data_IF_668082983989
#
_entry.id   IF_668082983989
#
_cell.length_a   1.000
_cell.length_b   1.000
_cell.length_c   1.000
_cell.angle_alpha   90.00
_cell.angle_beta   90.00
_cell.angle_gamma   90.00
#
_symmetry.space_group_name_H-M   'P 1'
#
loop_
_entity.id
_entity.type
_entity.pdbx_description
1 polymer ?
#
# COMPACT_ATOMS: atom_id res chain seq x y z
N UNK A 1 7.95 17.79 8.75
CA UNK A 1 6.95 16.73 8.82
C UNK A 1 5.42 17.54 8.92
N UNK A 2 4.94 17.32 7.65
CA UNK A 2 3.34 18.12 7.53
C UNK A 2 2.32 17.35 7.67
N UNK A 3 2.17 16.15 8.48
CA UNK A 3 1.26 15.55 8.97
C UNK A 3 0.17 15.76 9.99
N UNK A 4 -0.86 15.35 10.38
CA UNK A 4 -2.02 15.65 11.17
C UNK A 4 -1.75 14.57 12.42
N UNK A 5 -2.02 15.30 13.88
CA UNK A 5 -2.26 14.16 14.81
C UNK A 5 -2.51 12.50 14.37
N UNK A 6 -3.27 12.80 13.26
CA UNK A 6 -4.00 11.42 12.93
C UNK A 6 -2.72 10.09 12.02
N UNK A 7 -1.76 11.24 11.37
CA UNK A 7 -0.50 10.52 10.21
C UNK A 7 0.04 9.96 11.58
N UNK A 8 0.65 10.71 12.60
CA UNK A 8 1.53 9.95 13.66
C UNK A 8 1.04 9.08 14.01
N UNK A 9 0.13 8.96 14.43
CA UNK A 9 -0.66 7.91 15.60
C UNK A 9 -0.76 6.40 14.91
N UNK A 10 -1.27 6.56 13.28
CA UNK A 10 -1.33 5.38 12.18
C UNK A 10 0.40 4.98 11.90
N UNK A 11 1.45 5.99 11.69
CA UNK A 11 2.98 5.56 11.62
C UNK A 11 3.67 4.76 13.50
N UNK A 12 2.42 4.85 14.00
CA UNK A 12 3.02 4.00 14.95
C UNK A 12 2.34 2.82 15.37
N UNK A 13 0.94 2.81 14.47
CA UNK A 13 0.14 1.80 14.87
C UNK A 13 -0.91 1.54 16.06
N UNK A 14 -0.54 2.89 16.90
CA UNK A 14 -1.60 2.51 18.19
C UNK A 14 -2.71 2.88 17.96
N UNK A 15 -3.99 1.93 17.56
CA UNK A 15 -5.09 1.80 17.69
C UNK A 15 -5.92 2.59 18.48
N UNK A 16 -5.82 2.95 19.98
CA UNK A 16 -6.43 3.40 21.03
C UNK A 16 -6.52 4.84 20.47
N UNK A 17 -5.31 5.33 20.28
CA UNK A 17 -4.96 6.71 20.26
C UNK A 17 -6.10 7.15 18.39
N UNK A 18 -5.92 6.26 17.89
CA UNK A 18 -6.55 6.39 16.27
C UNK A 18 -8.05 6.67 16.64
N UNK A 19 -8.13 5.32 17.09
CA UNK A 19 -10.14 5.11 17.50
C UNK A 19 -10.18 7.05 18.42
N UNK A 20 -9.53 7.24 19.51
CA UNK A 20 -9.98 8.64 20.13
C UNK A 20 -10.00 9.63 18.82
N UNK A 21 -8.93 9.78 18.15
CA UNK A 21 -8.52 10.95 17.44
C UNK A 21 -9.95 10.88 16.61
N UNK A 22 -10.24 10.17 15.98
CA UNK A 22 -11.14 9.96 15.17
C UNK A 22 -12.89 10.39 15.65
N UNK A 23 -13.28 9.36 16.77
CA UNK A 23 -14.41 9.75 17.40
C UNK A 23 -14.59 10.85 18.71
N UNK A 24 -13.72 11.73 19.18
CA UNK A 24 -13.45 12.59 19.88
C UNK A 24 -12.44 13.98 19.57
N UNK A 25 -11.45 13.67 18.71
CA UNK A 25 -11.03 14.73 17.81
C UNK A 25 -11.59 15.32 16.82
N UNK A 26 -12.32 14.50 16.14
CA UNK A 26 -13.07 14.68 14.58
C UNK A 26 -12.01 14.67 13.61
N UNK A 27 -10.85 13.92 13.85
CA UNK A 27 -9.97 13.67 12.81
C UNK A 27 -10.09 13.22 11.40
N UNK A 28 -10.12 13.68 10.35
CA UNK A 28 -10.16 13.75 9.23
C UNK A 28 -9.30 12.66 8.67
N UNK A 29 -9.67 11.46 8.62
CA UNK A 29 -9.89 9.90 7.87
C UNK A 29 -8.54 10.09 6.53
N UNK A 30 -9.29 10.82 6.16
CA UNK A 30 -8.56 11.12 4.84
C UNK A 30 -7.67 12.47 4.16
N UNK A 31 -7.55 12.59 5.13
CA UNK A 31 -6.24 13.66 5.46
C UNK A 31 -5.22 13.22 4.64
N UNK A 32 -4.62 14.01 3.66
CA UNK A 32 -3.27 13.84 2.98
C UNK A 32 -2.38 15.01 3.58
N UNK A 33 -0.93 14.00 3.99
CA UNK A 33 0.55 15.08 4.07
C UNK A 33 0.91 15.59 2.76
N UNK A 34 2.27 16.43 2.63
CA UNK A 34 3.18 17.51 1.80
C UNK A 34 3.50 16.11 1.10
N UNK A 35 3.34 14.50 1.14
CA UNK A 35 3.80 13.44 0.37
C UNK A 35 2.73 12.86 -0.30
N UNK A 36 1.35 13.34 0.00
CA UNK A 36 0.38 12.66 -0.56
C UNK A 36 -0.21 11.65 0.29
N UNK A 37 0.34 11.29 1.25
CA UNK A 37 0.42 10.09 2.13
C UNK A 37 -1.21 9.97 3.19
N UNK A 38 -1.95 9.52 3.22
CA UNK A 38 -3.08 9.45 3.89
C UNK A 38 -2.71 8.96 5.41
N UNK A 39 -3.58 8.94 6.23
CA UNK A 39 -3.57 8.05 7.36
C UNK A 39 -3.68 6.76 7.44
N UNK A 40 -4.30 6.34 6.12
CA UNK A 40 -4.30 4.57 5.68
C UNK A 40 -3.16 4.17 5.14
N UNK A 41 -2.47 5.08 4.85
CA UNK A 41 -0.87 4.81 3.91
C UNK A 41 -0.18 4.41 4.77
N UNK A 42 0.17 5.42 6.10
CA UNK A 42 0.99 5.41 7.41
C UNK A 42 0.17 4.18 8.18
N UNK A 43 -0.97 3.75 8.59
CA UNK A 43 -0.78 2.11 8.93
C UNK A 43 -0.78 1.05 8.06
N UNK A 44 -0.94 1.02 7.26
CA UNK A 44 -0.51 0.07 6.10
C UNK A 44 1.09 0.12 6.10
N UNK A 45 1.91 0.77 6.45
CA UNK A 45 3.21 0.90 6.10
C UNK A 45 3.88 0.81 7.91
N UNK A 46 3.21 1.39 8.86
CA UNK A 46 3.63 0.48 9.76
C UNK A 46 3.02 -1.07 9.80
N UNK A 47 2.45 -1.85 9.51
CA UNK A 47 1.71 -3.34 9.29
C UNK A 47 0.91 -3.37 10.20
N UNK A 48 0.20 -2.42 11.10
CA UNK A 48 -0.62 -2.37 12.21
C UNK A 48 -2.36 -2.75 11.34
N UNK A 49 -2.41 -3.81 11.17
CA UNK A 49 -3.85 -4.74 10.77
C UNK A 49 -4.83 -3.77 11.48
N UNK A 50 -4.55 -3.70 12.73
CA UNK A 50 -5.67 -3.00 13.93
C UNK A 50 -5.90 -1.90 13.45
N UNK A 51 -4.63 -0.86 12.86
CA UNK A 51 -5.11 0.77 12.87
C UNK A 51 -5.78 0.59 11.00
N UNK A 52 -5.39 -0.33 10.56
CA UNK A 52 -6.04 -0.15 8.92
C UNK A 52 -7.41 -0.49 8.97
N UNK A 53 -7.90 -1.92 9.48
CA UNK A 53 -9.45 -2.07 9.90
C UNK A 53 -10.29 -0.70 10.84
N UNK A 54 -9.56 0.10 11.51
CA UNK A 54 -9.79 1.01 12.19
C UNK A 54 -10.73 2.30 10.95
N UNK A 55 -9.83 2.28 10.52
CA UNK A 55 -9.35 3.69 9.17
C UNK A 55 -10.29 3.31 7.88
N UNK A 56 -10.61 1.90 8.07
CA UNK A 56 -11.56 1.43 6.49
C UNK A 56 -12.61 1.25 7.23
N UNK A 57 -12.82 1.06 8.11
CA UNK A 57 -14.13 0.93 9.01
C UNK A 57 -14.41 2.52 9.19
N UNK A 58 -14.29 3.59 9.01
CA UNK A 58 -14.37 5.13 8.75
C UNK A 58 -14.23 5.57 8.01
N UNK A 59 -14.36 4.67 6.57
CA UNK A 59 -14.27 5.57 5.27
C UNK A 59 -12.96 5.76 4.88
N UNK A 60 -11.60 5.48 5.28
CA UNK A 60 -10.79 5.54 4.92
C UNK A 60 -10.68 5.58 3.04
N UNK A 61 -9.81 6.09 1.63
CA UNK A 61 -9.81 6.10 0.94
C UNK A 61 -8.52 4.76 0.66
N UNK A 62 -8.92 4.04 -0.54
CA UNK A 62 -7.88 2.99 -0.47
C UNK A 62 -6.94 3.68 -2.20
N UNK A 63 -7.52 4.49 -2.79
CA UNK A 63 -7.23 4.60 -4.25
C UNK A 63 -5.93 6.30 -4.20
N UNK A 64 -6.05 6.60 -3.09
CA UNK A 64 -4.77 7.90 -2.97
C UNK A 64 -3.63 7.10 -3.14
N UNK A 65 -3.05 7.85 -4.11
CA UNK A 65 -1.62 6.99 -4.49
C UNK A 65 -0.53 8.58 -3.74
N UNK A 66 -0.13 7.51 -2.53
CA UNK A 66 1.70 8.43 -2.01
C UNK A 66 2.76 8.48 -2.66
N UNK A 67 3.04 9.89 -2.36
CA UNK A 67 4.39 10.19 -2.57
C UNK A 67 5.42 10.07 -1.53
N UNK A 68 5.72 9.01 -1.03
CA UNK A 68 6.64 9.02 0.46
C UNK A 68 7.99 8.30 -0.14
N UNK A 69 8.77 9.44 0.18
CA UNK A 69 10.26 8.81 0.44
C UNK A 69 11.08 8.10 1.36
N UNK A 70 11.48 6.52 1.18
CA UNK A 70 11.65 6.15 2.41
C UNK A 70 12.94 6.17 2.48
N UNK A 71 14.08 6.67 1.75
CA UNK A 71 15.32 7.02 1.89
C UNK A 71 15.79 8.28 0.85
N UNK A 72 16.52 9.22 0.79
CA UNK A 72 17.41 10.19 0.39
C UNK A 72 17.21 9.60 -0.99
N UNK A 73 16.50 10.67 -2.08
CA UNK A 73 16.77 10.16 -3.51
C UNK A 73 15.50 8.90 -4.01
N UNK A 74 15.18 8.44 -3.07
CA UNK A 74 13.81 6.95 -3.14
C UNK A 74 12.73 7.51 -2.82
N UNK A 75 12.24 7.69 -3.91
CA UNK A 75 10.03 8.42 -4.04
C UNK A 75 9.74 6.74 -4.20
N UNK A 76 8.54 5.92 -3.52
CA UNK A 76 7.89 5.20 -3.66
C UNK A 76 6.81 6.33 -4.31
N UNK A 77 5.86 5.93 -4.97
CA UNK A 77 4.65 6.06 -6.09
C UNK A 77 4.03 4.79 -5.64
N UNK A 78 2.51 4.46 -4.88
CA UNK A 78 1.65 3.93 -5.32
C UNK A 78 0.54 3.94 -3.89
N UNK A 79 -0.27 3.30 -4.46
CA UNK A 79 -2.13 3.12 -3.33
C UNK A 79 -1.22 2.40 -2.25
N UNK A 80 -2.37 2.21 -0.79
CA UNK A 80 -2.03 1.31 0.23
C UNK A 80 -1.76 0.02 -0.17
N UNK A 81 -2.63 -0.34 -1.33
CA UNK A 81 -2.77 -1.88 -1.62
C UNK A 81 -1.25 -2.12 -1.94
N UNK A 82 -0.73 -0.97 -3.11
CA UNK A 82 0.84 -1.13 -3.55
C UNK A 82 1.99 -1.97 -2.13
N UNK A 83 1.80 -0.83 -1.13
CA UNK A 83 2.49 -0.86 -0.06
C UNK A 83 2.04 -2.24 0.85
N UNK A 84 1.14 -2.67 0.51
CA UNK A 84 1.01 -4.01 1.48
C UNK A 84 1.33 -5.25 0.79
N UNK A 85 1.26 -4.94 -0.60
CA UNK A 85 2.26 -5.92 -0.97
C UNK A 85 3.28 -6.07 -1.73
N UNK A 86 3.97 -5.04 -1.31
CA UNK A 86 5.58 -4.68 -1.17
C UNK A 86 5.96 -5.23 0.20
N UNK A 87 5.30 -5.33 1.01
CA UNK A 87 5.61 -5.93 2.70
C UNK A 87 5.22 -7.61 2.47
N UNK A 88 4.55 -7.80 1.40
CA UNK A 88 3.91 -9.24 1.57
C UNK A 88 3.24 -9.83 2.85
N UNK A 89 2.45 -8.46 3.31
CA UNK A 89 1.55 -8.55 4.50
C UNK A 89 0.25 -9.26 4.12
N UNK A 90 -0.11 -10.10 3.82
CA UNK A 90 -1.33 -10.56 3.40
C UNK A 90 -2.71 -10.61 4.43
N UNK A 91 -2.68 -10.21 5.14
CA UNK A 91 -3.84 -9.80 6.06
C UNK A 91 -4.05 -8.35 5.97
N UNK A 92 -3.21 -7.27 5.48
CA UNK A 92 -3.46 -6.23 5.34
C UNK A 92 -4.13 -6.47 3.74
N UNK A 93 -3.65 -7.08 2.99
CA UNK A 93 -4.15 -6.94 1.54
C UNK A 93 -5.32 -7.27 1.07
N UNK A 94 -6.05 -8.40 2.11
CA UNK A 94 -7.05 -8.68 2.71
C UNK A 94 -8.17 -7.62 2.81
N UNK A 95 -8.06 -7.16 3.57
CA UNK A 95 -9.11 -5.78 4.33
C UNK A 95 -8.59 -5.19 3.39
N UNK A 96 -7.51 -4.62 2.49
CA UNK A 96 -7.84 -2.95 1.56
C UNK A 96 -8.76 -3.83 0.71
N UNK A 97 -8.72 -4.97 0.10
CA UNK A 97 -9.36 -5.55 -1.12
C UNK A 97 -11.02 -5.53 -0.36
N UNK A 98 -10.60 -6.43 0.40
CA UNK A 98 -12.61 -6.72 0.98
C UNK A 98 -13.42 -5.71 1.57
N UNK A 99 -12.50 -5.13 2.55
CA UNK A 99 -13.37 -4.06 3.35
C UNK A 99 -13.20 -2.63 2.57
N UNK A 100 -12.03 -2.20 1.99
CA UNK A 100 -12.20 -0.74 1.35
C UNK A 100 -11.70 -1.02 0.00
N UNK A 101 -12.38 -1.66 -1.12
CA UNK A 101 -12.47 -2.16 -2.23
C UNK A 101 -11.56 -1.55 -2.97
N UNK A 102 -10.17 -1.97 -2.09
CA UNK A 102 -9.11 -1.34 -2.99
C UNK A 102 -8.67 -1.75 -4.76
N UNK A 103 -8.82 -1.04 -5.48
CA UNK A 103 -8.71 -1.85 -6.89
C UNK A 103 -7.39 -2.65 -7.11
N UNK A 104 -7.25 -4.06 -7.23
CA UNK A 104 -6.55 -4.85 -7.49
C UNK A 104 -5.48 -4.48 -8.71
N UNK A 105 -5.82 -3.90 -9.62
CA UNK A 105 -5.49 -3.58 -10.65
C UNK A 105 -4.56 -1.97 -10.76
N UNK A 106 -4.62 -1.31 -9.42
CA UNK A 106 -4.09 -0.13 -9.69
C UNK A 106 -2.78 -0.28 -10.41
N UNK A 107 -2.16 0.84 -10.98
CA UNK A 107 -0.85 0.76 -11.07
C UNK A 107 -0.26 2.06 -10.58
N UNK A 108 1.09 1.75 -10.46
CA UNK A 108 1.85 2.74 -9.96
C UNK A 108 2.66 4.13 -11.13
N UNK A 109 3.16 4.59 -10.70
CA UNK A 109 3.93 5.80 -11.55
C UNK A 109 4.97 4.73 -12.75
N UNK A 110 5.39 3.79 -12.08
CA UNK A 110 6.09 2.52 -13.01
C UNK A 110 5.43 1.67 -13.84
N UNK A 111 4.23 1.76 -13.64
CA UNK A 111 3.16 1.03 -14.25
C UNK A 111 3.58 -0.55 -13.77
N UNK A 112 3.88 -0.25 -12.54
CA UNK A 112 3.98 -1.55 -11.53
C UNK A 112 2.83 -1.75 -11.14
N UNK A 113 2.50 -3.27 -10.62
CA UNK A 113 0.63 -3.48 -10.07
C UNK A 113 0.96 -3.86 -8.76
N UNK A 114 -0.05 -4.18 -7.61
CA UNK A 114 0.01 -5.03 -6.62
C UNK A 114 0.52 -6.07 -6.60
N UNK A 115 0.13 -7.00 -7.89
CA UNK A 115 0.88 -8.61 -8.10
C UNK A 115 2.30 -7.98 -8.36
N UNK A 116 2.81 -7.42 -9.01
CA UNK A 116 3.99 -7.45 -9.35
C UNK A 116 4.77 -6.86 -7.75
N UNK A 117 4.33 -6.17 -6.61
CA UNK A 117 5.07 -5.94 -6.13
C UNK A 117 4.66 -7.07 -5.00
N UNK A 118 3.96 -8.00 -4.77
CA UNK A 118 3.80 -9.52 -4.23
C UNK A 118 4.69 -10.44 -4.44
N UNK A 119 5.05 -10.42 -6.17
CA UNK A 119 5.40 -11.62 -6.64
C UNK A 119 7.54 -11.01 -5.99
N UNK A 120 7.08 -9.30 -5.96
CA UNK A 120 8.63 -9.27 -5.57
C UNK A 120 8.94 -9.41 -4.34
N UNK A 121 8.32 -9.43 -3.21
CA UNK A 121 8.27 -10.09 -2.16
C UNK A 121 8.80 -11.15 -1.02
N UNK A 122 8.05 -11.63 -2.39
CA UNK A 122 8.15 -13.48 -2.06
C UNK A 122 7.16 -13.93 -1.29
N UNK A 123 6.38 -13.16 -1.34
CA UNK A 123 4.55 -13.82 -0.29
C UNK A 123 4.05 -14.69 -1.44
N UNK A 124 3.48 -15.96 -1.49
CA UNK A 124 3.06 -16.25 -2.14
C UNK A 124 1.58 -16.22 -1.62
N UNK A 125 1.31 -16.37 -0.46
CA UNK A 125 -0.12 -15.95 -0.30
C UNK A 125 -0.34 -14.50 -0.24
N UNK A 126 0.32 -13.68 -0.33
CA UNK A 126 -0.45 -12.39 -1.18
C UNK A 126 -0.33 -12.38 -2.18
N UNK A 127 0.27 -13.05 -3.11
CA UNK A 127 0.59 -13.64 -4.84
C UNK A 127 -1.12 -14.15 -5.04
N UNK A 128 -1.47 -15.20 -4.23
CA UNK A 128 -2.28 -16.48 -4.06
C UNK A 128 -4.20 -14.92 -4.01
N UNK A 129 -4.08 -14.48 -2.95
CA UNK A 129 -5.00 -13.59 -2.47
C UNK A 129 -5.41 -12.53 -3.84
N UNK A 130 -4.31 -11.81 -4.31
CA UNK A 130 -4.30 -11.00 -5.62
C UNK A 130 -4.69 -11.69 -6.95
N UNK A 131 -4.42 -12.90 -7.04
CA UNK A 131 -4.59 -13.46 -8.47
C UNK A 131 -6.41 -14.27 -7.97
N UNK A 132 -6.86 -14.35 -7.28
CA UNK A 132 -7.89 -14.78 -6.52
C UNK A 132 -9.10 -13.37 -6.42
N UNK A 133 -8.52 -13.02 -6.30
CA UNK A 133 -9.32 -11.52 -6.31
C UNK A 133 -8.94 -10.81 -7.96
N UNK A 134 -8.77 -11.54 -8.82
CA UNK A 134 -8.52 -10.97 -10.76
C UNK A 134 -7.25 -9.93 -10.53
N UNK A 135 -5.79 -10.38 -10.44
CA UNK A 135 -5.20 -9.42 -10.66
C UNK A 135 -4.67 -9.87 -11.90
N UNK A 136 -4.19 -9.11 -13.01
CA UNK A 136 -3.82 -9.26 -14.08
C UNK A 136 -2.83 -9.63 -14.05
N UNK A 137 -2.36 -10.30 -15.17
CA UNK A 137 -0.68 -11.28 -14.86
C UNK A 137 0.41 -10.56 -16.16
N UNK A 138 -0.62 -10.01 -16.76
CA UNK A 138 -0.26 -9.79 -18.07
C UNK A 138 0.60 -8.08 -18.29
N UNK A 139 0.41 -6.98 -17.07
CA UNK A 139 0.75 -5.87 -17.02
C UNK A 139 2.29 -5.82 -17.02
N UNK A 140 3.10 -4.92 -17.48
CA UNK A 140 4.27 -5.09 -17.44
C UNK A 140 4.73 -3.54 -17.42
N UNK A 141 5.14 -3.92 -15.55
CA UNK A 141 5.84 -3.25 -15.24
C UNK A 141 7.44 -2.38 -16.03
N UNK A 142 7.52 -0.85 -15.84
CA UNK A 142 8.63 -0.28 -16.07
C UNK A 142 9.70 -0.53 -15.43
N UNK A 143 9.77 -0.96 -14.09
CA UNK A 143 10.42 -0.89 -12.99
C UNK A 143 11.84 -1.59 -12.99
N UNK A 144 13.14 -0.96 -12.90
CA UNK A 144 14.11 -1.53 -13.10
C UNK A 144 14.83 -2.13 -11.84
N UNK A 145 14.90 -3.22 -11.97
CA UNK A 145 15.74 -4.08 -10.51
C UNK A 145 17.02 -3.61 -10.44
N UNK A 146 17.82 -2.77 -10.23
CA UNK A 146 19.02 -2.71 -10.23
C UNK A 146 19.48 -1.55 -11.52
N UNK A 147 20.46 -0.83 -11.32
CA UNK A 147 21.32 0.08 -12.06
C UNK A 147 21.68 -0.18 -13.45
N UNK A 148 20.70 0.09 -14.28
CA UNK A 148 21.09 0.74 -15.65
C UNK A 148 20.40 -0.50 -16.20
N UNK A 149 19.79 -1.36 -15.92
CA UNK A 149 19.50 -2.69 -16.88
C UNK A 149 17.30 -2.58 -16.93
N UNK A 150 17.23 -2.23 -18.12
CA UNK A 150 15.75 -1.94 -18.58
C UNK A 150 14.62 -3.14 -18.71
N UNK A 151 14.00 -3.59 -17.23
CA UNK A 151 13.76 -4.89 -17.57
C UNK A 151 12.09 -4.37 -18.10
N UNK A 152 11.36 -4.96 -19.15
CA UNK A 152 10.15 -5.11 -19.51
C UNK A 152 9.69 -6.52 -19.60
N UNK A 153 9.44 -6.95 -18.02
CA UNK A 153 8.57 -7.91 -17.75
C UNK A 153 7.27 -8.09 -17.31
N UNK A 154 6.40 -9.30 -17.30
CA UNK A 154 5.37 -9.43 -16.69
C UNK A 154 5.85 -10.06 -15.17
N UNK A 155 4.54 -10.34 -14.22
CA UNK A 155 4.76 -10.54 -13.11
C UNK A 155 5.28 -11.94 -12.96
N UNK A 156 4.83 -12.65 -13.61
CA UNK A 156 5.58 -14.11 -14.05
C UNK A 156 6.75 -14.31 -14.53
N UNK A 157 7.41 -13.07 -15.56
CA UNK A 157 8.71 -13.23 -15.43
C UNK A 157 9.96 -12.70 -14.40
N UNK A 158 9.01 -12.04 -13.45
CA UNK A 158 10.07 -11.71 -11.98
C UNK A 158 9.93 -13.01 -11.18
N UNK A 159 8.93 -13.66 -11.07
CA UNK A 159 8.80 -15.14 -10.48
C UNK A 159 10.08 -15.80 -10.82
N UNK A 160 10.09 -16.26 -11.79
CA UNK A 160 10.52 -17.01 -12.67
C UNK A 160 12.57 -16.93 -12.38
N UNK A 161 12.61 -15.70 -12.10
CA UNK A 161 14.36 -15.73 -11.63
C UNK A 161 14.37 -15.60 -9.87
N UNK A 162 13.77 -15.53 -8.90
CA UNK A 162 13.74 -15.92 -7.68
C UNK A 162 13.99 -17.67 -7.38
#
# INVERSE_FOLDING_TARGET
YDGTLLHCACKTGNADIIKLLITKGNADVNAVDKDNSTPLFNAVASGSIEAVDILLTNGARTDVVSQRSFNAGIFYHGTPLHCASKTGNADIIKLLITKGNADVNAVDKDNSTPLFNAVASGSIEAVDILLTNGARTDVVSQRSFNAGIFYHGTPLHCASKL
#
